data_IF_730730409647
#
_entry.id   IF_730730409647
#
_cell.length_a   1.000
_cell.length_b   1.000
_cell.length_c   1.000
_cell.angle_alpha   90.00
_cell.angle_beta   90.00
_cell.angle_gamma   90.00
#
_symmetry.space_group_name_H-M   'P 1'
#
loop_
_entity.id
_entity.type
_entity.pdbx_description
1 polymer ?
#
# COMPACT_ATOMS: atom_id res chain seq x y z
N UNK A 1 -6.39 38.81 -14.40
CA UNK A 1 -7.37 37.48 -14.46
C UNK A 1 -7.18 36.76 -15.92
N UNK A 2 -6.22 36.36 -16.12
CA UNK A 2 -6.01 34.97 -16.84
C UNK A 2 -5.13 34.22 -16.29
N UNK A 3 -4.02 33.97 -15.37
CA UNK A 3 -3.35 33.34 -14.80
C UNK A 3 -3.97 32.02 -13.64
N UNK A 4 -5.22 32.16 -13.19
CA UNK A 4 -5.94 31.46 -11.92
C UNK A 4 -6.25 30.59 -12.51
N UNK A 5 -6.35 30.09 -13.64
CA UNK A 5 -7.18 28.98 -14.27
C UNK A 5 -6.27 27.77 -14.86
N UNK A 6 -5.06 27.93 -14.79
CA UNK A 6 -4.05 26.86 -15.29
C UNK A 6 -3.56 25.90 -13.98
N UNK A 7 -3.17 26.56 -13.04
CA UNK A 7 -3.26 26.25 -11.51
C UNK A 7 -4.39 25.07 -10.99
N UNK A 8 -5.16 24.33 -10.75
CA UNK A 8 -6.27 23.69 -10.10
C UNK A 8 -5.58 24.50 -8.59
N UNK A 9 -7.03 25.04 -8.11
CA UNK A 9 -7.18 25.76 -7.26
C UNK A 9 -5.99 25.15 -5.90
N UNK A 10 -5.12 26.04 -5.55
CA UNK A 10 -4.82 25.82 -4.33
C UNK A 10 -5.12 25.86 -3.19
N UNK A 11 -5.48 23.88 -2.74
CA UNK A 11 -6.42 23.60 -1.86
C UNK A 11 -5.70 23.56 -0.77
N UNK A 12 -6.59 24.66 -0.02
CA UNK A 12 -5.92 25.32 1.21
C UNK A 12 -5.39 24.74 2.62
N UNK A 13 -5.30 23.03 2.50
CA UNK A 13 -4.72 22.67 3.43
C UNK A 13 -3.50 21.51 2.90
N UNK A 14 -2.60 22.24 2.03
CA UNK A 14 -1.40 21.36 1.48
C UNK A 14 -0.43 21.60 3.05
N UNK A 15 0.17 20.21 3.56
CA UNK A 15 1.17 20.37 4.43
C UNK A 15 2.39 20.39 3.57
N UNK A 16 3.40 21.53 3.71
CA UNK A 16 4.67 21.17 3.16
C UNK A 16 5.79 20.96 4.12
N UNK A 17 6.69 19.89 3.22
CA UNK A 17 7.83 19.17 4.18
C UNK A 17 9.17 19.32 3.10
N UNK A 18 10.18 20.18 4.00
CA UNK A 18 11.83 20.30 3.35
C UNK A 18 12.54 18.83 3.80
N UNK A 19 13.22 18.80 2.81
CA UNK A 19 13.89 17.13 2.98
C UNK A 19 14.99 17.14 2.23
N UNK A 20 16.30 16.48 2.66
CA UNK A 20 17.17 16.44 2.52
C UNK A 20 17.79 15.90 0.69
N UNK A 21 18.76 16.31 -0.04
CA UNK A 21 18.43 15.29 -1.26
C UNK A 21 20.20 14.75 -1.00
N UNK A 22 20.48 13.98 -1.71
CA UNK A 22 22.04 12.91 -1.70
C UNK A 22 22.25 13.54 -2.71
N UNK A 23 23.34 14.00 -2.98
CA UNK A 23 24.13 14.59 -4.42
C UNK A 23 25.30 13.56 -4.44
N UNK A 24 25.42 12.81 -5.43
CA UNK A 24 26.39 11.64 -5.67
C UNK A 24 27.37 12.46 -6.23
N UNK A 25 27.64 13.66 -6.77
CA UNK A 25 29.02 13.91 -7.05
C UNK A 25 30.05 14.47 -5.66
N UNK A 26 29.43 15.30 -5.25
CA UNK A 26 29.93 15.93 -3.68
C UNK A 26 29.81 14.75 -2.68
N UNK A 27 29.16 13.49 -3.17
CA UNK A 27 29.23 12.60 -1.70
C UNK A 27 28.61 13.28 -0.56
N UNK A 28 27.79 14.00 -0.79
CA UNK A 28 27.10 15.01 0.57
C UNK A 28 25.40 14.86 0.22
N UNK A 29 25.02 15.42 1.60
CA UNK A 29 23.50 15.91 1.36
C UNK A 29 23.36 17.35 1.54
N UNK A 30 22.91 17.22 0.39
CA UNK A 30 22.09 18.93 -0.17
C UNK A 30 20.70 19.72 0.90
N UNK A 31 20.96 20.43 2.51
CA UNK A 31 20.02 20.58 3.42
C UNK A 31 18.84 21.04 2.37
N UNK A 32 17.91 20.68 2.99
CA UNK A 32 16.40 21.23 2.68
C UNK A 32 16.31 21.68 1.16
N UNK A 33 16.58 20.64 -0.06
CA UNK A 33 16.93 20.98 -1.18
C UNK A 33 15.80 20.39 -2.31
N UNK A 34 14.88 19.07 -1.46
CA UNK A 34 13.68 19.07 -1.96
C UNK A 34 12.73 19.10 -0.99
N UNK A 35 11.61 20.03 -1.64
CA UNK A 35 9.68 20.37 -0.93
C UNK A 35 9.07 19.57 -1.69
N UNK A 36 8.56 18.90 -0.53
CA UNK A 36 7.11 17.73 -0.49
C UNK A 36 6.01 18.60 -0.34
N UNK A 37 4.52 18.26 -0.76
CA UNK A 37 3.97 18.70 -0.62
C UNK A 37 2.87 17.54 -0.59
N UNK A 38 2.36 17.09 0.65
CA UNK A 38 1.16 16.38 0.97
C UNK A 38 0.13 16.62 1.16
N UNK A 39 -0.80 15.63 -0.17
CA UNK A 39 -2.21 15.89 0.18
C UNK A 39 -3.15 14.65 0.23
N UNK A 40 -4.30 14.96 0.88
CA UNK A 40 -4.97 13.23 1.11
C UNK A 40 -5.79 13.52 -0.24
N UNK A 41 -6.09 12.15 -0.30
CA UNK A 41 -6.75 12.31 -2.09
C UNK A 41 -7.88 11.85 -1.71
N UNK A 42 -8.99 12.49 -3.02
CA UNK A 42 -10.39 12.45 -2.27
C UNK A 42 -11.17 11.70 -3.46
N UNK A 43 -11.95 11.01 -3.93
CA UNK A 43 -12.88 10.28 -4.57
C UNK A 43 -14.20 9.76 -4.24
N UNK A 44 -14.55 9.33 -5.49
CA UNK A 44 -16.21 8.77 -5.18
C UNK A 44 -16.09 7.45 -6.13
N UNK A 45 -15.89 7.16 -7.09
CA UNK A 45 -15.88 5.94 -7.30
C UNK A 45 -15.69 4.42 -6.74
N UNK A 46 -15.01 4.38 -5.28
CA UNK A 46 -14.22 3.18 -4.40
C UNK A 46 -15.11 1.97 -4.61
N UNK A 47 -16.66 2.17 -4.26
CA UNK A 47 -17.13 0.97 -4.32
C UNK A 47 -17.28 -0.18 -5.44
N UNK A 48 -17.94 1.25 -6.57
CA UNK A 48 -17.18 0.33 -8.36
C UNK A 48 -16.21 -0.18 -8.19
N UNK A 49 -15.16 0.04 -8.27
CA UNK A 49 -13.71 -0.08 -8.40
C UNK A 49 -13.32 -1.20 -7.47
N UNK A 50 -13.84 -1.66 -6.01
CA UNK A 50 -13.68 -2.61 -5.65
C UNK A 50 -14.73 -3.74 -6.20
N UNK A 51 -15.92 -3.61 -6.65
CA UNK A 51 -16.33 -4.54 -6.91
C UNK A 51 -16.02 -4.99 -8.11
N UNK A 52 -15.61 -4.45 -9.47
CA UNK A 52 -15.02 -4.55 -10.98
C UNK A 52 -13.62 -5.33 -10.13
N UNK A 53 -12.71 -5.17 -9.03
CA UNK A 53 -12.13 -5.59 -8.89
C UNK A 53 -11.88 -7.45 -8.15
N UNK A 54 -12.85 -7.45 -7.56
CA UNK A 54 -13.53 -8.53 -6.99
C UNK A 54 -14.29 -9.73 -7.83
N UNK A 55 -15.13 -9.03 -8.71
CA UNK A 55 -15.42 -9.79 -9.83
C UNK A 55 -14.21 -10.39 -10.70
N UNK A 56 -13.46 -9.62 -11.26
CA UNK A 56 -12.32 -9.90 -11.99
C UNK A 56 -11.35 -10.59 -11.80
N UNK A 57 -10.56 -10.72 -10.18
CA UNK A 57 -9.91 -11.35 -9.31
C UNK A 57 -10.37 -12.56 -8.42
N UNK A 58 -11.71 -12.84 -8.57
CA UNK A 58 -12.30 -13.87 -7.59
C UNK A 58 -11.58 -14.99 -7.15
N UNK A 59 -10.63 -15.61 -7.77
CA UNK A 59 -9.92 -16.95 -7.62
C UNK A 59 -8.52 -16.07 -6.94
N UNK A 60 -8.42 -15.49 -7.44
CA UNK A 60 -6.39 -14.63 -7.28
C UNK A 60 -7.06 -14.29 -5.38
N UNK A 61 -8.13 -13.52 -5.30
CA UNK A 61 -8.70 -12.97 -3.82
C UNK A 61 -8.68 -14.32 -2.99
N UNK A 62 -9.35 -15.23 -3.35
CA UNK A 62 -9.23 -16.34 -2.08
C UNK A 62 -8.15 -17.08 -2.11
N UNK A 63 -7.12 -17.34 -3.40
CA UNK A 63 -6.28 -17.54 -2.95
C UNK A 63 -5.13 -16.94 -1.58
N UNK A 64 -4.88 -15.43 -2.41
CA UNK A 64 -3.90 -14.72 -1.26
C UNK A 64 -4.56 -14.39 0.13
N UNK A 65 -6.09 -14.25 0.10
CA UNK A 65 -6.88 -14.66 1.70
C UNK A 65 -6.45 -16.01 2.34
N UNK A 66 -6.69 -17.11 2.15
CA UNK A 66 -5.97 -18.19 2.26
C UNK A 66 -4.69 -18.40 2.79
N UNK A 67 -3.65 -17.94 2.14
CA UNK A 67 -2.27 -17.99 2.22
C UNK A 67 -2.47 -16.96 3.29
N UNK A 68 -2.35 -16.17 3.85
CA UNK A 68 -2.95 -14.60 4.81
C UNK A 68 -3.03 -15.19 5.88
N UNK A 69 -4.42 -16.06 5.67
CA UNK A 69 -4.78 -16.69 7.51
C UNK A 69 -3.99 -17.49 7.84
N UNK A 70 -3.00 -18.51 6.70
CA UNK A 70 -1.52 -18.99 7.87
C UNK A 70 -0.55 -18.14 8.38
N UNK A 71 -0.74 -16.81 8.07
CA UNK A 71 0.28 -15.97 8.48
C UNK A 71 -0.38 -15.34 10.17
N UNK A 72 -0.85 -15.60 10.38
CA UNK A 72 -1.88 -14.74 11.44
C UNK A 72 -1.23 -14.93 12.99
N UNK A 73 -0.62 -13.66 13.43
CA UNK A 73 0.05 -13.71 14.83
C UNK A 73 -1.13 -13.66 15.65
N UNK A 74 -0.69 -14.95 16.77
CA UNK A 74 -1.97 -14.29 17.77
C UNK A 74 -1.62 -13.41 18.53
N UNK A 75 -2.83 -13.18 18.52
CA UNK A 75 -2.73 -11.18 18.74
C UNK A 75 -3.19 -10.63 20.16
N UNK A 76 -2.34 -11.98 21.23
CA UNK A 76 -3.12 -12.00 22.73
C UNK A 76 -1.67 -12.19 22.96
N UNK A 77 -0.46 -12.01 23.63
CA UNK A 77 -0.02 -12.11 24.83
C UNK A 77 0.00 -12.20 26.01
N UNK A 78 -0.26 -13.47 26.66
CA UNK A 78 -0.59 -13.69 28.13
C UNK A 78 1.00 -13.73 29.04
N UNK A 79 0.27 -12.76 29.88
CA UNK A 79 1.34 -12.17 30.52
C UNK A 79 0.74 -12.56 32.04
N UNK A 80 2.31 -13.37 32.37
CA UNK A 80 1.57 -14.33 33.75
C UNK A 80 1.81 -13.61 34.88
N UNK A 81 2.10 -14.18 36.15
CA UNK A 81 2.33 -13.29 37.25
C UNK A 81 1.98 -12.40 37.71
N UNK A 82 1.24 -11.65 37.54
CA UNK A 82 0.64 -10.50 37.47
C UNK A 82 -0.53 -11.06 39.05
N UNK A 83 -0.41 -9.56 40.03
CA UNK A 83 -1.14 -9.45 40.78
C UNK A 83 -2.85 -8.85 40.77
N UNK A 84 -3.61 -8.57 39.56
CA UNK A 84 -4.52 -8.68 38.85
C UNK A 84 -4.58 -8.93 37.65
N UNK A 85 -6.12 -9.34 37.24
CA UNK A 85 -5.78 -10.50 35.75
C UNK A 85 -6.69 -11.37 35.73
N UNK A 86 -7.36 -11.37 34.44
CA UNK A 86 -8.67 -11.85 34.34
C UNK A 86 -8.66 -13.22 34.50
N UNK A 87 -7.80 -14.17 34.63
CA UNK A 87 -7.78 -15.57 34.95
C UNK A 87 -6.60 -15.74 35.98
N UNK A 88 -6.83 -16.77 36.69
CA UNK A 88 -6.15 -17.76 37.67
C UNK A 88 -4.81 -18.71 37.17
N UNK A 89 -3.54 -18.12 37.41
CA UNK A 89 -2.52 -18.61 36.85
C UNK A 89 -2.73 -19.68 38.14
N UNK A 90 -2.67 -21.02 37.28
CA UNK A 90 -2.97 -22.16 38.38
C UNK A 90 -1.91 -22.75 39.01
N UNK A 91 -0.55 -22.78 37.83
CA UNK A 91 0.70 -23.13 38.86
C UNK A 91 1.10 -22.62 39.96
N UNK A 92 1.16 -20.72 39.24
CA UNK A 92 1.40 -20.58 40.90
C UNK A 92 0.22 -20.11 41.57
N UNK A 93 -1.40 -20.17 41.64
CA UNK A 93 -1.89 -20.47 42.74
C UNK A 93 -1.70 -21.51 43.19
N UNK A 94 -1.17 -22.99 42.97
CA UNK A 94 -0.82 -23.97 43.88
C UNK A 94 0.47 -23.63 44.30
N UNK A 95 1.68 -23.08 44.23
CA UNK A 95 2.50 -22.76 44.42
C UNK A 95 2.37 -21.73 46.01
N UNK A 96 1.50 -20.92 45.57
CA UNK A 96 1.08 -19.96 46.75
C UNK A 96 0.41 -21.08 47.82
N UNK A 97 -0.41 -21.69 47.65
CA UNK A 97 -1.17 -22.57 48.29
C UNK A 97 -0.09 -23.92 49.00
N UNK A 98 1.07 -23.96 48.53
CA UNK A 98 2.29 -24.52 48.77
C UNK A 98 2.35 -23.97 50.44
N UNK A 99 3.19 -22.76 49.48
CA UNK A 99 4.13 -21.90 51.04
C UNK A 99 2.82 -21.40 51.84
N UNK A 100 1.84 -21.43 52.04
CA UNK A 100 1.07 -21.16 53.01
C UNK A 100 0.70 -22.01 53.85
N UNK A 101 1.06 -23.59 53.48
CA UNK A 101 1.03 -24.92 54.21
C UNK A 101 2.60 -25.02 54.89
N UNK A 102 3.42 -24.21 53.67
CA UNK A 102 4.88 -24.23 54.96
C UNK A 102 4.80 -23.12 55.46
N UNK A 103 3.85 -22.35 55.99
CA UNK A 103 3.77 -21.14 56.94
C UNK A 103 5.26 -19.79 55.65
N UNK A 104 5.39 -19.97 54.63
CA UNK A 104 6.00 -18.75 53.96
C UNK A 104 5.06 -17.86 53.44
N UNK A 105 5.92 -16.96 53.22
CA UNK A 105 4.73 -15.40 52.76
C UNK A 105 4.47 -15.94 51.44
N UNK A 106 3.33 -16.25 51.24
CA UNK A 106 3.03 -17.03 49.29
C UNK A 106 2.98 -14.86 48.57
N UNK A 107 3.30 -15.34 47.24
CA UNK A 107 3.06 -14.51 46.48
C UNK A 107 1.75 -13.94 45.40
N UNK A 108 1.70 -12.41 46.08
CA UNK A 108 0.32 -12.01 45.25
C UNK A 108 0.06 -12.26 43.96
N UNK A 109 1.13 -12.37 43.14
CA UNK A 109 1.12 -12.65 41.80
C UNK A 109 0.55 -14.02 41.10
N UNK A 110 -0.81 -14.06 41.29
CA UNK A 110 -1.65 -15.46 41.26
C UNK A 110 -2.51 -15.41 39.61
N UNK A 111 -2.27 -14.39 39.37
CA UNK A 111 -3.06 -14.24 38.28
C UNK A 111 -2.67 -14.25 36.88
N UNK A 112 -3.21 -14.11 35.28
CA UNK A 112 -2.53 -13.64 34.39
C UNK A 112 -3.45 -13.00 33.68
N UNK A 113 -3.29 -12.02 32.77
CA UNK A 113 -3.89 -11.10 31.90
C UNK A 113 -3.23 -11.41 30.45
N UNK A 114 -4.44 -10.90 29.62
CA UNK A 114 -4.53 -10.89 28.01
C UNK A 114 -4.27 -9.44 27.70
N UNK A 115 -2.92 -9.28 27.76
CA UNK A 115 -2.04 -7.61 26.99
C UNK A 115 -2.27 -8.38 25.80
N UNK A 116 -2.84 -6.99 24.61
CA UNK A 116 -3.26 -6.55 23.68
C UNK A 116 -1.36 -6.71 22.81
N UNK A 117 -1.05 -7.98 22.25
CA UNK A 117 -0.08 -8.03 22.37
C UNK A 117 0.90 -6.39 21.09
N UNK A 118 1.77 -6.10 21.22
CA UNK A 118 2.40 -5.20 20.31
C UNK A 118 2.20 -5.90 18.73
N UNK A 119 1.29 -4.86 17.87
CA UNK A 119 1.97 -4.65 16.82
C UNK A 119 3.10 -5.12 16.22
N UNK A 120 3.28 -6.23 15.37
CA UNK A 120 3.98 -7.06 14.92
C UNK A 120 4.99 -6.36 13.75
N UNK A 121 4.29 -6.13 12.75
CA UNK A 121 4.14 -5.34 11.89
C UNK A 121 3.46 -4.19 11.65
N UNK A 122 4.02 -3.06 10.69
CA UNK A 122 3.52 -1.81 9.91
C UNK A 122 4.10 -1.55 8.94
N UNK A 123 3.23 -1.79 7.43
CA UNK A 123 3.21 -1.69 6.40
C UNK A 123 2.95 -0.30 5.81
N UNK A 124 3.72 0.10 4.54
CA UNK A 124 3.52 1.63 3.46
C UNK A 124 3.56 0.61 2.60
N UNK A 125 2.45 0.94 1.82
CA UNK A 125 2.65 1.15 0.44
C UNK A 125 2.95 2.20 -0.22
N UNK A 126 4.03 2.50 -0.92
CA UNK A 126 4.30 3.48 -1.88
C UNK A 126 4.15 3.60 -3.53
N UNK A 127 3.46 3.76 -3.98
CA UNK A 127 2.99 3.69 -5.08
C UNK A 127 3.43 4.80 -6.28
N UNK A 128 4.12 4.46 -7.01
CA UNK A 128 4.01 5.42 -8.37
C UNK A 128 3.71 5.75 -8.97
N UNK A 129 3.15 7.12 -8.97
CA UNK A 129 1.92 7.73 -9.75
C UNK A 129 2.44 8.74 -10.80
N UNK A 130 4.12 8.31 -11.63
CA UNK A 130 4.46 8.70 -12.55
C UNK A 130 4.31 8.66 -14.10
N UNK A 131 3.98 9.31 -15.01
CA UNK A 131 3.85 9.44 -16.45
C UNK A 131 4.14 7.94 -17.02
N UNK A 132 5.49 7.31 -16.76
CA UNK A 132 5.79 5.94 -17.21
C UNK A 132 4.55 5.10 -17.02
N UNK A 133 3.81 5.09 -15.83
CA UNK A 133 2.99 4.05 -15.30
C UNK A 133 1.35 4.22 -16.48
N UNK A 134 1.60 5.27 -17.82
CA UNK A 134 0.39 5.53 -18.87
C UNK A 134 0.56 4.77 -20.00
N UNK A 135 1.94 4.05 -19.85
CA UNK A 135 2.58 3.54 -20.99
C UNK A 135 0.99 2.46 -20.80
N UNK A 136 0.29 1.77 -22.21
CA UNK A 136 -0.62 0.41 -22.20
C UNK A 136 0.42 -0.82 -21.72
N UNK A 137 0.05 -1.77 -21.08
CA UNK A 137 0.46 -2.83 -21.35
C UNK A 137 1.27 -3.80 -22.34
N UNK A 138 2.65 -3.99 -22.42
CA UNK A 138 2.71 -4.84 -23.49
C UNK A 138 2.19 -6.12 -23.73
N UNK A 139 1.49 -6.56 -24.85
CA UNK A 139 0.82 -7.87 -24.81
C UNK A 139 2.16 -8.77 -24.76
N UNK A 140 1.95 -10.21 -24.30
CA UNK A 140 2.40 -11.34 -24.44
C UNK A 140 2.99 -11.25 -25.85
N UNK A 141 3.92 -11.19 -26.19
CA UNK A 141 4.26 -11.61 -28.00
C UNK A 141 3.80 -12.56 -28.61
N UNK A 142 2.56 -12.20 -29.43
CA UNK A 142 1.45 -13.20 -30.19
C UNK A 142 2.75 -13.74 -31.26
N UNK A 143 2.74 -15.46 -30.54
CA UNK A 143 3.79 -16.21 -31.79
C UNK A 143 3.57 -15.87 -33.00
N UNK A 144 4.29 -15.32 -33.71
CA UNK A 144 4.28 -15.14 -35.03
C UNK A 144 3.05 -16.01 -35.93
N UNK A 145 2.52 -15.95 -36.50
CA UNK A 145 0.76 -16.37 -37.28
C UNK A 145 1.68 -17.17 -38.32
N UNK A 146 1.33 -18.64 -38.38
CA UNK A 146 1.98 -19.21 -39.14
C UNK A 146 1.32 -19.19 -40.59
N UNK A 147 2.23 -18.74 -41.79
CA UNK A 147 1.67 -19.09 -42.85
C UNK A 147 0.24 -19.81 -43.36
N UNK A 148 -1.07 -19.18 -43.47
CA UNK A 148 -1.35 -19.63 -44.01
C UNK A 148 -1.22 -20.63 -44.95
N UNK A 149 -0.91 -22.22 -44.77
CA UNK A 149 -0.56 -23.14 -46.19
C UNK A 149 -1.98 -23.32 -46.21
N UNK A 150 -2.01 -23.30 -47.95
CA UNK A 150 -3.48 -23.13 -49.10
C UNK A 150 -4.06 -24.24 -48.36
N UNK A 151 -5.28 -24.11 -48.85
CA UNK A 151 -6.59 -25.26 -49.13
C UNK A 151 -7.21 -25.62 -48.20
N UNK A 152 -7.93 -24.55 -47.47
CA UNK A 152 -9.24 -25.58 -47.30
C UNK A 152 -10.62 -24.61 -47.49
N UNK A 153 -11.49 -25.05 -47.58
CA UNK A 153 -12.83 -24.70 -48.33
C UNK A 153 -13.58 -24.44 -46.61
N UNK A 154 -14.50 -23.32 -46.43
CA UNK A 154 -15.32 -23.72 -45.33
C UNK A 154 -14.75 -22.98 -44.25
N UNK A 155 -14.87 -21.96 -43.98
CA UNK A 155 -14.86 -20.79 -42.99
C UNK A 155 -16.19 -19.80 -42.68
N UNK A 156 -17.38 -19.87 -41.84
CA UNK A 156 -18.18 -18.63 -42.27
C UNK A 156 -17.99 -17.23 -42.31
N UNK A 157 -18.12 -16.49 -43.15
CA UNK A 157 -18.48 -15.31 -43.45
C UNK A 157 -18.22 -14.11 -41.97
N UNK A 158 -18.50 -14.72 -40.92
CA UNK A 158 -18.62 -14.08 -39.77
C UNK A 158 -17.71 -13.85 -38.78
N UNK A 159 -16.93 -13.14 -39.75
CA UNK A 159 -15.60 -12.82 -38.78
C UNK A 159 -15.07 -11.59 -38.56
N UNK A 160 -15.87 -10.23 -37.98
CA UNK A 160 -15.83 -8.59 -37.62
C UNK A 160 -14.45 -9.37 -36.62
N UNK A 161 -13.60 -8.22 -37.73
CA UNK A 161 -12.32 -7.58 -37.06
C UNK A 161 -12.94 -6.85 -35.90
N UNK A 162 -12.71 -6.94 -34.38
CA UNK A 162 -12.59 -6.28 -33.79
C UNK A 162 -12.60 -4.84 -34.53
N UNK A 163 -13.63 -3.73 -33.50
CA UNK A 163 -13.17 -2.15 -34.59
C UNK A 163 -11.89 -2.04 -33.96
N UNK A 164 -11.84 -0.73 -34.53
CA UNK A 164 -10.83 0.20 -33.88
C UNK A 164 -11.04 0.69 -32.39
N UNK A 165 -12.18 0.65 -32.13
CA UNK A 165 -12.59 1.18 -31.10
C UNK A 165 -13.03 -0.28 -30.21
N UNK A 166 -13.53 -1.15 -30.38
CA UNK A 166 -12.79 -2.34 -29.43
C UNK A 166 -11.72 -2.57 -28.80
N UNK A 167 -10.50 -1.77 -29.38
CA UNK A 167 -8.79 -2.13 -29.35
C UNK A 167 -8.76 -1.54 -28.15
N UNK A 168 -8.84 0.00 -27.97
CA UNK A 168 -8.70 1.04 -26.74
C UNK A 168 -9.69 0.62 -25.80
N UNK A 169 -10.78 0.06 -25.71
CA UNK A 169 -10.88 -0.75 -24.12
C UNK A 169 -10.04 -1.49 -23.48
N UNK A 170 -9.39 -2.57 -24.68
CA UNK A 170 -8.37 -4.10 -24.48
C UNK A 170 -7.17 -2.96 -23.74
N UNK A 171 -6.71 -1.97 -24.05
CA UNK A 171 -5.22 -1.33 -23.88
C UNK A 171 -5.45 -0.55 -21.80
N UNK A 172 -5.09 -1.66 -21.36
CA UNK A 172 -5.46 -1.57 -19.65
C UNK A 172 -3.67 -1.13 -19.23
N UNK A 173 -3.94 0.33 -18.82
CA UNK A 173 -2.73 0.83 -18.38
C UNK A 173 -2.01 0.08 -17.38
N UNK A 174 -0.76 0.41 -16.83
CA UNK A 174 0.09 0.11 -15.92
C UNK A 174 -0.73 0.21 -14.56
N UNK A 175 -1.14 2.00 -14.53
CA UNK A 175 -1.70 2.18 -12.98
C UNK A 175 -3.09 1.50 -13.02
N UNK A 176 -3.93 1.08 -13.83
CA UNK A 176 -5.19 0.35 -13.64
C UNK A 176 -4.95 -1.05 -13.02
N UNK A 177 -3.13 -1.95 -13.73
CA UNK A 177 -3.30 -3.11 -13.09
C UNK A 177 -2.79 -2.64 -11.38
N UNK A 178 -1.77 -1.87 -11.20
CA UNK A 178 -1.31 -1.51 -10.21
C UNK A 178 -2.34 -1.15 -9.03
N UNK A 179 -3.24 -0.58 -9.03
CA UNK A 179 -4.54 -0.18 -8.15
C UNK A 179 -5.09 -1.66 -8.09
N UNK A 180 -5.29 -2.12 -9.00
CA UNK A 180 -6.23 -4.19 -9.17
C UNK A 180 -4.89 -4.77 -8.02
N UNK A 181 -3.61 -4.78 -8.09
CA UNK A 181 -2.91 -5.12 -7.28
C UNK A 181 -2.74 -4.49 -5.88
N UNK A 182 -2.85 -3.62 -5.60
CA UNK A 182 -2.62 -2.78 -4.41
C UNK A 182 -4.27 -2.97 -3.71
N UNK A 183 -5.44 -3.46 -4.15
CA UNK A 183 -6.61 -3.74 -3.57
C UNK A 183 -6.80 -5.42 -3.64
N UNK A 184 -6.08 -5.80 -3.96
CA UNK A 184 -5.78 -7.16 -3.70
C UNK A 184 -5.30 -7.58 -2.29
N UNK A 185 -4.23 -7.00 -2.28
CA UNK A 185 -3.09 -6.80 -1.00
C UNK A 185 -3.76 -6.19 0.08
N UNK A 186 -4.40 -4.93 -0.03
CA UNK A 186 -5.50 -4.18 1.30
C UNK A 186 -6.14 -5.39 1.59
N UNK A 187 -7.16 -5.59 0.86
CA UNK A 187 -7.85 -6.96 1.34
C UNK A 187 -7.55 -7.74 1.90
N UNK A 188 -6.06 -8.31 1.89
CA UNK A 188 -5.07 -9.08 2.61
C UNK A 188 -4.65 -8.96 3.70
N UNK A 189 -4.26 -7.39 3.79
CA UNK A 189 -3.88 -7.31 5.11
C UNK A 189 -5.04 -7.01 6.28
N UNK A 190 -6.02 -6.47 5.45
CA UNK A 190 -7.21 -6.38 6.68
C UNK A 190 -7.70 -7.99 7.36
N UNK A 191 -7.38 -9.29 6.66
CA UNK A 191 -7.31 -10.19 7.43
C UNK A 191 -6.35 -10.31 8.15
N UNK A 192 -5.23 -9.81 8.16
CA UNK A 192 -4.28 -10.19 9.08
C UNK A 192 -4.55 -9.23 10.15
N UNK A 193 -4.71 -7.94 10.30
CA UNK A 193 -5.21 -7.26 11.57
C UNK A 193 -4.09 -6.34 11.62
N UNK A 194 -2.80 -6.17 10.70
CA UNK A 194 -2.14 -5.21 10.80
C UNK A 194 -2.41 -3.86 10.55
N UNK A 195 -1.09 -2.66 10.64
CA UNK A 195 -1.19 -1.27 10.76
C UNK A 195 -0.52 -0.95 9.47
N UNK A 196 -1.41 -0.76 8.37
CA UNK A 196 -1.18 -0.13 6.92
C UNK A 196 -0.81 1.32 6.51
N UNK A 197 -0.40 1.65 5.84
CA UNK A 197 -0.31 3.17 5.38
C UNK A 197 -0.73 2.85 3.83
N UNK A 198 -1.52 3.70 2.97
CA UNK A 198 -1.23 3.66 1.52
C UNK A 198 -1.26 5.05 1.09
N UNK A 199 -0.04 5.34 -0.28
CA UNK A 199 0.47 6.70 -0.46
C UNK A 199 1.09 6.65 -1.71
N UNK A 200 0.93 7.25 -2.79
CA UNK A 200 0.73 7.98 -3.80
C UNK A 200 2.62 8.84 -3.89
N UNK A 201 2.87 8.76 -5.10
CA UNK A 201 3.60 10.38 -5.01
C UNK A 201 4.39 10.38 -6.42
N UNK A 202 4.32 11.49 -6.84
CA UNK A 202 4.91 11.82 -8.23
C UNK A 202 6.02 13.23 -8.00
N UNK A 203 6.72 13.57 -9.21
CA UNK A 203 7.49 14.97 -8.68
C UNK A 203 7.19 15.92 -10.31
N UNK A 204 7.32 17.22 -10.31
CA UNK A 204 8.06 17.57 -11.53
C UNK A 204 8.92 17.91 -11.14
N UNK A 205 9.62 18.43 -10.04
CA UNK A 205 10.71 19.54 -9.98
C UNK A 205 11.46 18.62 -8.27
N UNK A 206 12.72 19.44 -7.56
CA UNK A 206 12.54 19.52 -6.40
C UNK A 206 12.17 20.15 -5.54
N UNK A 207 11.35 21.24 -5.83
CA UNK A 207 10.14 21.96 -5.06
C UNK A 207 8.97 21.53 -4.92
N UNK A 208 8.76 20.80 -6.29
CA UNK A 208 7.45 20.05 -6.67
C UNK A 208 6.92 18.54 -6.53
N UNK A 209 7.67 17.89 -5.43
CA UNK A 209 7.07 16.56 -4.66
C UNK A 209 5.83 16.45 -4.91
N UNK A 210 4.57 15.84 -5.05
CA UNK A 210 3.44 15.45 -4.75
C UNK A 210 3.58 14.25 -4.12
N UNK A 211 3.30 14.28 -2.62
CA UNK A 211 3.08 12.96 -2.25
C UNK A 211 1.15 12.87 -1.70
N UNK A 212 0.63 11.66 -2.04
CA UNK A 212 -0.26 11.57 -1.92
C UNK A 212 -1.02 10.71 -0.75
N UNK A 213 -2.13 10.54 0.05
CA UNK A 213 -2.76 10.05 1.20
C UNK A 213 -3.38 9.57 0.77
N UNK A 214 -4.10 8.05 0.62
CA UNK A 214 -4.72 7.18 0.14
C UNK A 214 -5.49 6.89 1.57
N UNK A 215 -4.73 6.68 2.44
CA UNK A 215 -4.70 6.20 3.94
C UNK A 215 -3.53 6.13 4.91
N UNK A 216 -4.02 6.76 5.86
CA UNK A 216 -2.52 6.85 6.79
C UNK A 216 -2.34 5.69 7.42
N UNK A 217 -1.60 5.43 7.93
CA UNK A 217 -1.09 3.94 8.82
C UNK A 217 -2.01 3.90 10.07
N UNK A 218 -2.66 5.00 10.73
CA UNK A 218 -3.87 4.95 11.43
C UNK A 218 -5.20 4.75 11.42
N UNK A 219 -5.24 5.88 10.08
CA UNK A 219 -6.90 5.25 9.56
C UNK A 219 -7.69 3.62 9.36
N UNK A 220 -8.54 3.31 9.60
CA UNK A 220 -9.48 2.36 9.44
C UNK A 220 -9.81 2.01 7.78
N UNK A 221 -9.55 1.52 7.62
CA UNK A 221 -10.40 0.82 6.45
C UNK A 221 -11.93 1.46 6.17
N UNK A 222 -12.11 1.63 4.82
CA UNK A 222 -13.53 2.26 4.82
C UNK A 222 -13.34 3.15 3.04
N UNK A 223 -14.79 3.27 2.91
CA UNK A 223 -15.75 3.52 1.31
C UNK A 223 -14.41 4.96 0.86
N UNK A 224 -14.01 5.81 1.72
CA UNK A 224 -13.29 7.02 1.39
C UNK A 224 -11.89 6.29 1.08
N UNK A 225 -10.97 5.75 1.71
CA UNK A 225 -9.54 4.53 0.79
C UNK A 225 -9.67 4.34 0.06
N UNK A 226 -11.23 3.56 -0.49
CA UNK A 226 -11.21 2.77 -1.95
C UNK A 226 -11.67 4.00 -3.06
N UNK A 227 -12.31 5.00 -2.28
CA UNK A 227 -12.28 5.94 -3.19
C UNK A 227 -11.14 6.86 -3.52
N UNK A 228 -10.24 7.26 -2.48
CA UNK A 228 -8.72 7.86 -2.93
C UNK A 228 -8.18 6.59 -3.51
N UNK A 229 -8.20 5.41 -3.26
CA UNK A 229 -7.42 4.07 -4.29
C UNK A 229 -7.93 4.36 -6.02
N UNK A 230 -8.95 4.42 -6.02
CA UNK A 230 -9.76 4.94 -7.49
C UNK A 230 -9.45 6.01 -8.18
N UNK A 231 -9.36 7.26 -6.96
CA UNK A 231 -8.70 8.37 -7.97
C UNK A 231 -7.58 8.19 -8.06
N UNK A 232 -6.42 7.72 -7.57
CA UNK A 232 -5.16 7.78 -7.99
C UNK A 232 -4.99 8.17 -9.32
N UNK A 233 -4.22 9.06 -9.82
CA UNK A 233 -3.78 9.21 -11.11
C UNK A 233 -2.44 9.88 -11.74
N UNK A 234 -2.09 9.15 -12.64
CA UNK A 234 -1.08 9.07 -12.81
C UNK A 234 -0.57 10.85 -13.33
N UNK A 235 0.55 11.07 -12.88
CA UNK A 235 0.99 12.53 -13.21
C UNK A 235 2.36 12.63 -13.53
N UNK A 236 3.58 13.67 -13.39
CA UNK A 236 4.70 14.09 -14.43
C UNK A 236 5.43 12.86 -13.83
N UNK A 237 6.55 13.26 -12.96
CA UNK A 237 7.80 12.42 -13.35
C UNK A 237 8.21 11.83 -11.91
N UNK A 238 9.15 11.06 -11.46
CA UNK A 238 9.82 10.00 -10.88
C UNK A 238 10.58 11.00 -9.52
N UNK A 239 9.81 11.35 -8.23
CA UNK A 239 11.32 12.16 -7.45
C UNK A 239 11.19 11.02 -6.26
N UNK A 240 11.61 10.22 -6.59
CA UNK A 240 10.92 8.81 -5.25
C UNK A 240 11.72 8.75 -4.26
N UNK A 241 13.28 9.31 -4.22
CA UNK A 241 13.97 10.03 -2.90
C UNK A 241 13.28 10.86 -1.81
N UNK A 242 12.64 11.34 -2.14
CA UNK A 242 11.81 12.52 -1.19
C UNK A 242 10.65 11.74 -0.89
N UNK A 243 9.86 10.63 -1.02
CA UNK A 243 8.44 10.35 -1.08
C UNK A 243 8.93 9.13 0.16
N UNK A 244 10.35 8.40 -0.42
CA UNK A 244 10.76 7.05 0.75
C UNK A 244 11.17 8.15 1.91
N UNK A 245 11.76 9.06 1.50
CA UNK A 245 12.04 9.23 3.19
C UNK A 245 11.22 9.91 3.79
N UNK A 246 10.20 10.34 3.19
CA UNK A 246 8.23 10.76 3.83
C UNK A 246 8.02 9.70 4.63
N UNK A 247 7.90 8.66 3.68
CA UNK A 247 7.53 7.40 4.12
C UNK A 247 8.37 6.76 5.22
N UNK A 248 9.43 7.04 5.33
CA UNK A 248 10.38 6.32 6.78
C UNK A 248 9.69 7.12 7.97
N UNK A 249 10.07 8.28 7.87
CA UNK A 249 9.26 9.14 9.25
C UNK A 249 8.01 9.01 9.06
N UNK A 250 6.94 8.74 8.77
CA UNK A 250 5.59 7.85 8.67
C UNK A 250 5.71 6.78 9.80
N UNK A 251 6.46 5.46 8.98
CA UNK A 251 6.91 4.34 9.68
C UNK A 251 7.52 4.45 11.48
N UNK A 252 8.48 5.14 11.47
CA UNK A 252 9.40 5.62 12.30
C UNK A 252 8.49 5.78 13.51
N UNK A 253 6.95 6.70 13.13
CA UNK A 253 6.46 7.21 14.55
C UNK A 253 5.72 5.73 14.89
N UNK A 254 5.59 4.94 14.30
CA UNK A 254 5.06 3.67 14.89
C UNK A 254 5.75 3.22 15.57
N UNK A 255 4.87 2.07 16.56
CA UNK A 255 5.24 1.29 18.22
C UNK A 255 5.33 -0.22 17.70
N UNK A 256 5.29 -0.71 16.01
CA UNK A 256 5.83 -1.70 15.22
C UNK A 256 6.85 -2.27 15.48
N UNK A 257 7.46 -3.76 15.80
CA UNK A 257 8.60 -4.34 15.71
C UNK A 257 9.24 -4.14 14.45
N UNK A 258 8.58 -4.47 13.34
CA UNK A 258 8.85 -4.78 11.88
C UNK A 258 8.18 -3.49 11.65
N UNK A 259 8.41 -3.00 10.59
CA UNK A 259 7.89 -2.03 9.52
C UNK A 259 8.99 -1.77 8.21
N UNK A 260 8.33 -2.17 7.66
CA UNK A 260 7.84 -2.84 5.78
C UNK A 260 7.42 -1.69 5.12
N UNK A 261 8.19 -1.03 3.68
CA UNK A 261 8.21 -0.18 2.76
C UNK A 261 7.81 -1.05 1.48
N UNK A 262 6.90 -1.34 0.35
CA UNK A 262 6.65 -1.78 -0.42
C UNK A 262 6.31 -0.65 -1.43
N UNK A 263 7.40 -0.61 -2.04
CA UNK A 263 7.32 0.50 -3.58
C UNK A 263 7.30 -0.45 -4.72
N UNK A 264 5.79 0.27 -5.17
CA UNK A 264 5.23 -0.29 -6.64
C UNK A 264 5.51 0.54 -7.43
N UNK A 265 6.59 0.62 -8.10
CA UNK A 265 6.91 1.14 -9.61
C UNK A 265 7.08 0.54 -10.99
N UNK A 266 7.23 0.48 -12.32
CA UNK A 266 7.13 0.29 -13.31
C UNK A 266 8.81 0.08 -13.14
N UNK A 267 9.32 0.59 -12.30
CA UNK A 267 11.36 0.22 -12.71
C UNK A 267 11.90 1.49 -13.59
N UNK A 268 10.99 2.10 -14.13
CA UNK A 268 11.68 2.79 -14.62
C UNK A 268 11.68 4.49 -14.39
N UNK A 269 13.30 4.81 -13.50
CA UNK A 269 13.07 6.04 -12.72
C UNK A 269 13.16 6.97 -13.57
N UNK A 270 12.21 7.85 -13.80
CA UNK A 270 12.72 9.02 -15.03
C UNK A 270 12.68 10.47 -14.30
N UNK A 271 13.89 10.72 -14.03
CA UNK A 271 13.91 12.08 -13.33
C UNK A 271 15.30 13.22 -14.22
N UNK A 272 14.34 14.55 -14.59
CA UNK A 272 14.45 15.45 -15.08
C UNK A 272 15.41 15.95 -14.87
N UNK A 273 16.23 15.96 -13.83
CA UNK A 273 17.32 16.98 -12.96
C UNK A 273 18.56 16.30 -12.79
N UNK A 274 18.91 15.60 -13.70
CA UNK A 274 20.59 15.36 -13.56
C UNK A 274 21.31 16.21 -15.11
N UNK A 275 21.47 17.12 -14.42
CA UNK A 275 22.33 18.53 -15.43
C UNK A 275 22.89 19.56 -14.52
#
# INVERSE_FOLDING_TARGET
GMLRRAFGGVSRAERSFLYDEWNYHERGYLRGWCRLHEERLKGENGPAFLESVQHRHAALLARVRRQFQHIKPESTERVRKVSDGEEIDLDRAVEARSDIRAGLAPSERVYMRRDRARREVAAAFLVDLSASVREPVPEPEDEPEKPLDGDSEGRPFWGGRPSLMDRDEERRRVLDIQKEALALMVQALEALGDEYGIYGFSGESRENVEFYVAKELGDRLGVQVWNAISAMRSHRYTRMGTAIRHTIRKLERQDARRKVMLVISDGYPQDIDYG
#
